data_IF_128171626797
#
_entry.id   IF_128171626797
#
_cell.length_a   1.000
_cell.length_b   1.000
_cell.length_c   1.000
_cell.angle_alpha   90.00
_cell.angle_beta   90.00
_cell.angle_gamma   90.00
#
_symmetry.space_group_name_H-M   'P 1'
#
loop_
_entity.id
_entity.type
_entity.pdbx_description
1 polymer ?
#
# COMPACT_ATOMS: atom_id res chain seq x y z
N UNK A 1 -5.05 8.95 13.74
CA UNK A 1 -5.30 8.62 12.59
C UNK A 1 -6.75 9.34 11.98
N UNK A 2 -6.78 9.35 10.73
CA UNK A 2 -7.78 10.12 9.77
C UNK A 2 -9.30 10.02 10.12
N UNK A 3 -10.19 10.19 10.36
CA UNK A 3 -11.69 10.16 10.32
C UNK A 3 -12.28 8.94 9.42
N UNK A 4 -10.94 9.08 8.21
CA UNK A 4 -11.31 7.95 6.87
C UNK A 4 -11.47 6.27 7.37
N UNK A 5 -10.92 6.41 8.47
CA UNK A 5 -10.71 4.98 9.03
C UNK A 5 -11.61 4.60 9.89
N UNK A 6 -12.74 5.54 10.52
CA UNK A 6 -13.65 5.04 11.43
C UNK A 6 -14.25 3.59 11.22
N UNK A 7 -14.28 2.86 10.12
CA UNK A 7 -15.51 2.24 9.69
C UNK A 7 -14.49 0.80 10.36
N UNK A 8 -13.32 1.03 11.11
CA UNK A 8 -12.80 -0.38 11.72
C UNK A 8 -13.06 -1.62 12.18
N UNK A 9 -14.28 -1.22 13.12
CA UNK A 9 -15.08 -2.12 13.65
C UNK A 9 -15.66 -3.04 12.45
N UNK A 10 -16.33 -2.50 11.28
CA UNK A 10 -16.56 -3.61 10.42
C UNK A 10 -15.62 -4.63 9.73
N UNK A 11 -13.79 -4.52 9.76
CA UNK A 11 -12.87 -4.90 9.56
C UNK A 11 -13.00 -6.12 10.27
N UNK A 12 -13.10 -5.74 11.54
CA UNK A 12 -12.60 -6.63 12.71
C UNK A 12 -13.76 -7.95 13.11
N UNK A 13 -14.96 -7.71 12.54
CA UNK A 13 -15.96 -8.79 12.59
C UNK A 13 -16.01 -9.46 11.15
N UNK A 14 -14.67 -9.15 9.85
CA UNK A 14 -14.88 -10.10 8.93
C UNK A 14 -13.38 -10.96 9.10
N UNK A 15 -12.89 -10.84 10.45
CA UNK A 15 -11.84 -11.37 11.25
C UNK A 15 -10.53 -11.13 10.97
N UNK A 16 -10.61 -9.27 10.28
CA UNK A 16 -9.30 -8.55 10.16
C UNK A 16 -8.87 -7.51 11.50
N UNK A 17 -7.39 -8.01 11.62
CA UNK A 17 -6.62 -7.24 12.91
C UNK A 17 -6.70 -6.32 12.55
N UNK A 18 -6.53 -4.84 13.26
CA UNK A 18 -6.80 -3.69 13.00
C UNK A 18 -5.61 -3.00 13.62
N UNK A 19 -4.22 -2.36 13.21
CA UNK A 19 -3.67 -1.76 14.15
C UNK A 19 -3.38 -0.17 13.94
N UNK A 20 -2.84 0.24 15.09
CA UNK A 20 -3.48 1.94 14.90
C UNK A 20 -1.32 2.42 15.59
N UNK A 21 -1.16 3.48 14.56
CA UNK A 21 0.32 3.77 14.96
C UNK A 21 0.03 5.03 16.12
N UNK A 22 0.65 4.92 16.89
CA UNK A 22 0.80 6.01 18.12
C UNK A 22 0.68 7.41 17.52
N UNK A 23 -0.49 8.07 18.25
CA UNK A 23 0.09 9.48 17.99
C UNK A 23 1.32 10.11 17.80
N UNK A 24 1.58 11.56 16.87
CA UNK A 24 2.45 11.87 16.68
C UNK A 24 3.89 10.74 16.41
N UNK A 25 3.90 9.59 16.16
CA UNK A 25 4.55 8.60 15.69
C UNK A 25 5.02 7.82 14.23
N UNK A 26 5.52 8.82 13.32
CA UNK A 26 5.76 8.63 11.83
C UNK A 26 6.42 7.67 11.64
N UNK A 27 7.61 7.53 12.22
CA UNK A 27 8.49 5.98 12.21
C UNK A 27 7.88 4.62 11.84
N UNK A 28 6.46 4.76 12.76
CA UNK A 28 5.88 3.44 12.55
C UNK A 28 5.21 3.45 11.28
N UNK A 29 5.07 4.30 10.52
CA UNK A 29 4.70 4.13 9.14
C UNK A 29 5.87 4.40 7.75
N UNK A 30 6.90 3.88 8.19
CA UNK A 30 7.88 4.40 7.55
C UNK A 30 7.93 3.88 5.95
N UNK A 31 7.19 3.08 5.39
CA UNK A 31 6.91 2.43 4.19
C UNK A 31 5.67 3.15 3.46
N UNK A 32 4.71 3.22 4.53
CA UNK A 32 3.71 3.90 3.71
C UNK A 32 3.74 5.54 3.58
N UNK A 33 5.13 6.34 3.92
CA UNK A 33 5.15 7.59 3.74
C UNK A 33 6.47 7.47 2.16
N UNK A 34 7.41 6.13 2.51
CA UNK A 34 7.88 5.54 0.97
C UNK A 34 6.67 5.67 -0.06
N UNK A 35 5.95 4.76 -0.08
CA UNK A 35 4.81 4.67 -0.95
C UNK A 35 4.32 5.91 -1.54
N UNK A 36 4.29 6.77 -0.42
CA UNK A 36 3.29 7.95 -1.06
C UNK A 36 4.31 9.10 -1.61
N UNK A 37 5.39 8.83 -1.09
CA UNK A 37 6.64 10.04 -2.19
C UNK A 37 6.61 9.18 -3.47
N UNK A 38 6.21 7.99 -4.08
CA UNK A 38 6.25 7.23 -5.53
C UNK A 38 5.08 7.87 -5.95
N UNK A 39 3.99 7.81 -5.15
CA UNK A 39 2.82 8.28 -5.90
C UNK A 39 2.95 10.00 -6.30
N UNK A 40 3.28 10.57 -6.09
CA UNK A 40 3.34 11.94 -5.81
C UNK A 40 4.32 12.39 -7.03
N UNK A 41 5.17 11.28 -7.51
CA UNK A 41 5.46 11.42 -8.97
C UNK A 41 5.22 11.36 -10.28
N UNK A 42 3.25 10.77 -9.91
CA UNK A 42 2.62 10.97 -10.91
C UNK A 42 1.32 12.05 -10.61
N UNK A 43 1.36 12.03 -9.01
CA UNK A 43 0.22 13.07 -8.97
C UNK A 43 1.29 14.65 -8.29
N UNK A 44 1.29 15.49 -8.92
CA UNK A 44 2.18 16.93 -8.16
C UNK A 44 1.65 16.87 -7.22
N UNK A 45 2.14 17.74 -6.02
CA UNK A 45 1.37 18.50 -5.18
C UNK A 45 0.71 19.51 -5.10
N UNK A 46 -0.58 19.20 -4.40
CA UNK A 46 -1.71 20.64 -4.46
C UNK A 46 -3.01 19.76 -6.01
N UNK A 47 -2.55 18.46 -6.47
CA UNK A 47 -3.24 18.18 -7.52
C UNK A 47 -4.03 17.38 -6.87
N UNK A 48 -5.56 17.01 -6.55
CA UNK A 48 -6.53 16.22 -6.54
C UNK A 48 -6.11 14.99 -7.33
N UNK A 49 -6.35 13.46 -6.75
CA UNK A 49 -6.34 12.45 -7.19
C UNK A 49 -7.48 12.36 -8.05
N UNK A 50 -8.48 12.91 -7.49
CA UNK A 50 -9.87 12.91 -8.43
C UNK A 50 -9.89 13.77 -9.45
N UNK A 51 -8.71 14.01 -10.08
CA UNK A 51 -8.32 14.34 -11.34
C UNK A 51 -8.00 13.51 -12.09
N UNK A 52 -7.85 12.30 -11.84
CA UNK A 52 -7.18 10.89 -12.65
C UNK A 52 -8.47 9.86 -12.67
N UNK A 53 -8.77 9.31 -13.88
CA UNK A 53 -9.45 7.70 -13.80
C UNK A 53 -9.18 7.13 -13.06
N UNK A 54 -9.84 6.32 -12.61
CA UNK A 54 -9.34 4.62 -12.14
C UNK A 54 -8.49 4.04 -12.69
N UNK A 55 -8.18 4.07 -14.02
CA UNK A 55 -7.57 3.38 -14.98
C UNK A 55 -5.68 3.91 -14.56
N UNK A 56 -5.89 5.54 -15.12
CA UNK A 56 -4.29 5.92 -14.62
C UNK A 56 -4.32 5.96 -13.27
N UNK A 57 -5.02 5.89 -12.07
CA UNK A 57 -4.66 5.20 -11.09
C UNK A 57 -3.87 4.09 -10.89
N UNK A 58 -4.67 3.10 -10.98
CA UNK A 58 -4.16 1.68 -11.67
C UNK A 58 -2.67 1.49 -12.35
N UNK A 59 -2.38 2.47 -13.52
CA UNK A 59 -1.51 2.29 -13.95
C UNK A 59 -0.48 2.88 -13.23
N UNK A 60 -0.41 3.85 -12.30
CA UNK A 60 0.45 4.11 -11.61
C UNK A 60 0.73 3.46 -10.58
N UNK A 61 -0.29 2.71 -9.67
CA UNK A 61 0.26 1.34 -9.05
C UNK A 61 0.73 0.08 -9.73
N UNK A 62 0.42 0.13 -10.86
CA UNK A 62 1.01 -1.04 -11.48
C UNK A 62 2.61 -0.14 -11.64
N UNK A 63 2.93 0.87 -12.22
CA UNK A 63 4.69 1.23 -11.75
C UNK A 63 5.08 0.92 -11.11
N UNK A 64 4.29 1.03 -9.49
CA UNK A 64 4.90 1.50 -8.08
C UNK A 64 5.73 0.04 -7.89
N UNK A 65 4.04 -1.10 -8.15
CA UNK A 65 4.76 -2.61 -7.69
C UNK A 65 5.65 -3.14 -8.47
N UNK A 66 6.16 -2.38 -9.96
CA UNK A 66 7.29 -3.02 -11.13
C UNK A 66 7.94 -2.85 -10.39
N UNK A 67 8.66 -1.12 -9.68
CA UNK A 67 9.95 -0.75 -9.58
C UNK A 67 10.96 -1.81 -8.38
N UNK A 68 12.06 -2.44 -8.70
CA UNK A 68 13.09 -2.72 -8.28
C UNK A 68 13.17 -2.06 -6.65
N UNK A 69 13.69 -2.72 -5.60
CA UNK A 69 13.60 -1.98 -4.51
C UNK A 69 14.89 -2.89 -3.71
N UNK A 70 15.58 -1.60 -3.70
CA UNK A 70 17.41 -2.15 -2.47
C UNK A 70 16.96 -2.82 -1.07
N UNK A 71 15.48 -2.37 -0.74
CA UNK A 71 15.20 -2.98 0.74
C UNK A 71 14.82 -4.17 0.28
N UNK A 72 14.22 -5.15 -0.44
CA UNK A 72 13.93 -6.31 -1.42
C UNK A 72 14.73 -6.62 -1.94
N UNK A 73 16.33 -6.79 -1.71
CA UNK A 73 17.57 -6.94 -2.64
C UNK A 73 17.19 -6.88 -4.12
N UNK A 74 16.69 -5.41 -4.68
CA UNK A 74 16.08 -5.41 -5.87
C UNK A 74 15.25 -6.48 -6.73
N UNK A 75 14.86 -7.10 -5.92
CA UNK A 75 13.38 -7.50 -6.47
C UNK A 75 11.97 -6.70 -6.19
N UNK A 76 10.84 -6.44 -7.16
CA UNK A 76 9.78 -5.84 -7.06
C UNK A 76 8.71 -6.54 -5.97
N UNK A 77 8.16 -5.30 -5.61
CA UNK A 77 6.65 -5.53 -5.17
C UNK A 77 6.05 -6.72 -5.36
N UNK A 78 5.92 -6.64 -6.81
CA UNK A 78 4.95 -7.43 -7.51
C UNK A 78 5.02 -8.91 -7.33
N UNK A 79 6.63 -9.53 -7.49
CA UNK A 79 7.55 -10.59 -7.50
C UNK A 79 6.88 -10.91 -5.89
N UNK A 80 7.13 -10.47 -5.14
CA UNK A 80 7.61 -10.78 -3.92
C UNK A 80 6.12 -10.90 -3.24
N UNK A 81 4.95 -10.17 -3.32
CA UNK A 81 3.47 -10.26 -3.62
C UNK A 81 2.97 -12.03 -4.45
N UNK A 82 3.11 -12.27 -5.30
CA UNK A 82 2.99 -13.24 -6.19
C UNK A 82 3.69 -13.95 -4.95
N UNK A 83 4.87 -14.43 -5.18
CA UNK A 83 5.59 -15.59 -3.73
C UNK A 83 4.61 -15.82 -3.11
N UNK A 84 4.62 -14.80 -2.58
CA UNK A 84 3.68 -15.13 -1.06
C UNK A 84 2.41 -15.60 -1.52
N UNK A 85 1.84 -14.91 -2.00
CA UNK A 85 0.11 -15.61 -2.84
C UNK A 85 0.50 -17.71 -3.02
N UNK A 86 1.41 -17.59 -3.71
CA UNK A 86 1.59 -19.25 -4.32
C UNK A 86 1.90 -20.06 -2.94
N UNK A 87 2.84 -19.20 -1.81
CA UNK A 87 2.95 -20.09 -0.28
C UNK A 87 1.47 -20.23 0.30
N UNK A 88 0.64 -19.12 0.34
CA UNK A 88 -0.80 -19.12 0.94
C UNK A 88 -1.95 -20.56 0.54
N UNK A 89 -1.62 -20.42 -1.33
CA UNK A 89 -2.27 -21.54 -1.81
C UNK A 89 -1.92 -22.94 -1.98
N UNK A 90 -0.57 -22.99 -1.37
CA UNK A 90 -0.03 -24.07 -1.37
C UNK A 90 0.14 -24.99 -0.46
N UNK A 91 -0.13 -23.89 0.78
CA UNK A 91 -0.14 -24.02 2.31
C UNK A 91 -1.87 -24.89 2.85
N UNK A 92 -2.72 -24.19 2.16
CA UNK A 92 -4.28 -24.25 1.99
C UNK A 92 -4.56 -25.63 1.23
N UNK A 93 -4.02 -26.13 0.44
CA UNK A 93 -3.95 -27.99 -0.14
C UNK A 93 -3.38 -28.63 0.85
#
# INVERSE_FOLDING_TARGET
NGCEFSVFDTMEKLGTDIYFAHPYSSWERPVNERSNRLLGKFIPKGKSMSNYSEDEIRAFSDEINSMPRKRLGYLTPEELFDEQLDKIYNSNK
#
